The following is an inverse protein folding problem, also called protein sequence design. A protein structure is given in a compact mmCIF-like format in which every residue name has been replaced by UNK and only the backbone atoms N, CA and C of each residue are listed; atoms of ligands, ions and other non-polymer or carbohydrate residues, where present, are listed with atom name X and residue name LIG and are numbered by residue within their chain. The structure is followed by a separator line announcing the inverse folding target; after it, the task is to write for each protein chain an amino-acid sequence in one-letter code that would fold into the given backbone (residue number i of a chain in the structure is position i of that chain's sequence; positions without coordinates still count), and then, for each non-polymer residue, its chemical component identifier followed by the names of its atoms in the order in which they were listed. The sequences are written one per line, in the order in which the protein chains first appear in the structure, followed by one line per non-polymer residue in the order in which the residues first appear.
data_IF_741543264699
#
_entry.id   IF_741543264699
#
_cell.length_a   1.000
_cell.length_b   1.000
_cell.length_c   1.000
_cell.angle_alpha   90.00
_cell.angle_beta   90.00
_cell.angle_gamma   90.00
#
_symmetry.space_group_name_H-M   'P 1'
#
loop_
_entity.id
_entity.type
_entity.pdbx_description
1 polymer ?
#
# COMPACT_ATOMS: atom_id res chain seq x y z
N UNK A 1 -18.47 -23.70 -19.90
CA UNK A 1 -17.13 -23.61 -18.93
C UNK A 1 -15.58 -23.65 -19.34
N UNK A 2 -14.91 -22.18 -18.71
CA UNK A 2 -14.02 -22.36 -19.04
C UNK A 2 -13.60 -20.60 -18.78
N UNK A 3 -12.87 -19.92 -17.23
CA UNK A 3 -12.91 -19.03 -17.08
C UNK A 3 -11.91 -18.74 -16.20
N UNK A 4 -11.09 -19.70 -15.99
CA UNK A 4 -9.96 -19.86 -14.76
C UNK A 4 -8.73 -19.46 -15.18
N UNK A 5 -8.22 -18.83 -16.22
CA UNK A 5 -6.69 -18.34 -17.22
C UNK A 5 -6.39 -17.44 -16.50
N UNK A 6 -7.35 -16.05 -16.62
CA UNK A 6 -7.70 -14.99 -16.39
C UNK A 6 -6.57 -14.48 -14.66
N UNK A 7 -7.10 -14.87 -13.77
CA UNK A 7 -6.86 -14.84 -12.19
C UNK A 7 -5.93 -14.90 -11.66
N UNK A 8 -5.25 -16.27 -11.81
CA UNK A 8 -3.83 -16.30 -11.67
C UNK A 8 -2.59 -15.08 -12.09
N UNK A 9 -2.85 -14.85 -13.46
CA UNK A 9 -2.23 -13.15 -14.10
C UNK A 9 -1.62 -11.78 -13.73
N UNK A 10 -3.31 -11.67 -12.85
CA UNK A 10 -3.04 -10.22 -12.25
C UNK A 10 -1.91 -10.19 -10.94
N UNK A 11 -1.92 -11.26 -10.07
CA UNK A 11 -1.19 -11.55 -9.00
C UNK A 11 0.51 -11.05 -9.86
N UNK A 12 0.75 -12.16 -10.75
CA UNK A 12 2.17 -12.16 -11.08
C UNK A 12 2.31 -10.89 -11.63
N UNK A 13 1.26 -10.16 -12.56
CA UNK A 13 1.66 -8.75 -12.97
C UNK A 13 1.94 -7.52 -11.81
N UNK A 14 1.44 -7.78 -10.97
CA UNK A 14 1.18 -7.41 -9.56
C UNK A 14 2.67 -7.51 -9.06
N UNK A 15 3.05 -8.41 -8.99
CA UNK A 15 4.12 -8.98 -8.44
C UNK A 15 5.89 -8.34 -9.48
N UNK A 16 5.69 -8.37 -10.66
CA UNK A 16 6.43 -8.06 -11.69
C UNK A 16 6.64 -6.61 -11.72
N UNK A 17 5.52 -6.03 -10.95
CA UNK A 17 5.72 -4.42 -10.88
C UNK A 17 5.99 -3.49 -9.93
N UNK A 18 6.38 -4.27 -8.62
CA UNK A 18 6.52 -4.03 -7.56
C UNK A 18 8.32 -4.56 -7.83
N UNK A 19 8.47 -5.78 -8.11
CA UNK A 19 9.89 -6.10 -8.58
C UNK A 19 10.50 -5.28 -9.37
N UNK A 20 9.93 -4.59 -10.04
CA UNK A 20 10.65 -3.40 -11.50
C UNK A 20 11.17 -2.31 -10.52
N UNK A 21 10.41 -1.87 -9.26
CA UNK A 21 10.49 -0.41 -8.58
C UNK A 21 11.69 -0.05 -7.90
N UNK A 22 12.67 0.46 -7.93
CA UNK A 22 13.88 0.75 -7.24
C UNK A 22 13.82 1.29 -6.44
N UNK A 23 13.63 0.52 -5.45
CA UNK A 23 13.56 0.53 -3.79
C UNK A 23 14.12 1.01 -3.00
N UNK A 24 15.27 1.27 -3.69
CA UNK A 24 16.97 1.89 -3.01
C UNK A 24 17.09 3.45 -3.12
N UNK A 25 16.49 3.72 -3.76
CA UNK A 25 16.00 4.94 -4.76
C UNK A 25 15.01 6.16 -4.17
N UNK A 26 13.95 5.22 -3.30
CA UNK A 26 12.58 5.79 -3.63
C UNK A 26 12.67 7.07 -2.29
N UNK A 27 12.03 8.19 -3.05
CA UNK A 27 12.01 9.70 -2.18
C UNK A 27 13.36 10.30 -2.39
N UNK A 28 14.13 9.72 -3.10
CA UNK A 28 15.74 10.77 -3.71
C UNK A 28 15.21 11.77 -4.75
N UNK A 29 14.05 11.30 -5.51
CA UNK A 29 14.25 12.27 -7.10
C UNK A 29 13.71 13.47 -6.52
N UNK A 30 13.63 14.16 -7.77
CA UNK A 30 12.66 16.14 -7.79
C UNK A 30 11.99 15.95 -6.76
N UNK A 31 11.21 16.73 -6.27
CA UNK A 31 9.75 17.09 -6.37
C UNK A 31 8.82 17.39 -7.43
N UNK A 32 8.06 16.48 -7.69
CA UNK A 32 7.14 16.94 -8.72
C UNK A 32 5.48 16.71 -8.24
N UNK A 33 4.58 17.87 -8.90
CA UNK A 33 3.18 17.78 -8.37
C UNK A 33 2.54 16.67 -9.03
N UNK A 34 3.01 15.77 -9.80
CA UNK A 34 2.32 14.20 -10.54
C UNK A 34 2.60 13.25 -9.17
N UNK A 35 3.84 13.27 -8.14
CA UNK A 35 3.89 12.53 -6.79
C UNK A 35 2.39 13.10 -6.55
N UNK A 36 2.26 14.27 -5.88
CA UNK A 36 1.34 14.61 -4.95
C UNK A 36 -0.24 14.18 -5.33
N UNK A 37 -0.15 14.49 -6.49
CA UNK A 37 -1.78 13.83 -6.88
C UNK A 37 -2.22 12.68 -6.89
N UNK A 38 -0.92 12.14 -7.48
CA UNK A 38 -0.94 10.27 -7.09
C UNK A 38 -1.46 9.93 -5.65
N UNK A 39 -0.91 10.48 -4.74
CA UNK A 39 -1.00 9.91 -3.71
C UNK A 39 -1.87 11.10 -2.59
N UNK A 40 -2.99 12.12 -2.89
CA UNK A 40 -4.33 12.44 -2.68
C UNK A 40 -5.03 11.60 -3.50
N UNK A 41 -4.91 11.38 -4.75
CA UNK A 41 -5.84 10.02 -5.36
C UNK A 41 -5.87 9.10 -4.31
N UNK A 42 -5.02 8.19 -4.25
CA UNK A 42 -4.47 6.94 -3.12
C UNK A 42 -5.33 7.56 -2.26
N UNK A 43 -5.12 8.25 -1.51
CA UNK A 43 -5.79 8.76 -0.07
C UNK A 43 -7.48 8.77 -0.38
N UNK A 44 -7.48 9.82 -1.24
CA UNK A 44 -9.51 9.73 -1.48
C UNK A 44 -9.93 8.51 -1.98
N UNK A 45 -9.34 7.66 -2.70
CA UNK A 45 -9.93 6.21 -3.02
C UNK A 45 -10.02 5.31 -1.77
N UNK A 46 -9.32 5.38 -0.69
CA UNK A 46 -8.90 4.49 0.04
C UNK A 46 -9.90 5.00 0.95
N UNK A 47 -10.15 6.20 1.19
CA UNK A 47 -11.51 6.89 2.14
C UNK A 47 -13.04 6.50 1.38
N UNK A 48 -12.79 6.69 0.51
CA UNK A 48 -14.18 5.91 -0.43
C UNK A 48 -14.57 4.41 -0.21
N UNK A 49 -13.65 3.79 -0.27
CA UNK A 49 -13.60 2.14 0.34
C UNK A 49 -14.16 2.27 1.73
N UNK A 50 -13.27 3.00 2.43
CA UNK A 50 -13.27 2.66 3.83
C UNK A 50 -15.02 2.87 4.33
N UNK A 51 -15.43 3.83 3.52
CA UNK A 51 -16.65 4.35 3.92
C UNK A 51 -17.69 3.45 3.08
N UNK A 52 -17.62 3.09 2.28
CA UNK A 52 -18.18 2.13 1.14
C UNK A 52 -18.75 0.52 1.98
N UNK A 53 -17.41 0.28 2.57
CA UNK A 53 -17.94 -0.64 3.75
C UNK A 53 -18.27 -0.24 5.05
N UNK A 54 -18.77 0.65 5.51
CA UNK A 54 -19.06 0.92 6.39
C UNK A 54 -17.35 1.29 7.42
N UNK A 55 -16.78 1.01 7.10
CA UNK A 55 -15.31 1.11 8.17
C UNK A 55 -14.94 1.57 9.14
N UNK A 56 -14.72 0.83 10.14
CA UNK A 56 -14.23 1.36 11.41
C UNK A 56 -12.92 1.46 11.40
N UNK A 57 -11.99 1.89 10.34
CA UNK A 57 -10.28 2.05 10.03
C UNK A 57 -10.25 3.22 11.05
N UNK A 58 -9.47 3.29 11.63
CA UNK A 58 -8.16 3.96 12.82
C UNK A 58 -7.55 4.55 11.53
N UNK A 59 -6.66 3.88 10.99
CA UNK A 59 -5.09 3.89 9.98
C UNK A 59 -5.90 3.69 8.43
N UNK A 60 -5.23 4.42 7.45
CA UNK A 60 -5.20 4.57 6.28
C UNK A 60 -4.44 3.12 5.18
N UNK A 61 -3.33 2.74 6.23
CA UNK A 61 -3.16 1.47 6.02
C UNK A 61 -3.66 -0.11 5.97
N UNK A 62 -5.26 0.45 6.99
CA UNK A 62 -5.77 -0.95 6.91
C UNK A 62 -6.06 -1.99 5.99
N UNK A 63 -5.97 -3.40 5.72
CA UNK A 63 -6.15 -4.26 4.54
C UNK A 63 -7.60 -4.25 4.45
N UNK A 64 -8.09 -3.38 3.12
CA UNK A 64 -9.43 -3.36 2.91
C UNK A 64 -10.23 -4.83 2.22
N UNK A 65 -8.87 -5.31 1.45
CA UNK A 65 -9.34 -6.35 1.14
C UNK A 65 -9.63 -7.97 2.21
N UNK A 66 -8.96 -7.72 3.58
CA UNK A 66 -9.46 -8.13 4.43
C UNK A 66 -10.73 -7.96 5.11
N UNK A 67 -11.34 -6.66 5.01
CA UNK A 67 -12.45 -6.38 5.47
C UNK A 67 -13.46 -6.66 4.86
N UNK A 68 -13.41 -7.01 3.58
CA UNK A 68 -14.48 -7.54 2.55
C UNK A 68 -14.29 -9.12 2.72
N UNK A 69 -12.82 -9.78 2.54
CA UNK A 69 -13.14 -10.96 2.84
C UNK A 69 -12.01 -11.65 3.91
N UNK A 70 -12.00 -12.01 5.17
CA UNK A 70 -11.34 -11.93 5.91
C UNK A 70 -10.78 -13.07 6.17
N UNK A 71 -11.21 -14.36 5.35
CA UNK A 71 -10.10 -15.38 4.94
C UNK A 71 -9.49 -15.33 3.80
N UNK A 72 -9.09 -14.35 3.52
CA UNK A 72 -8.32 -14.41 2.56
C UNK A 72 -6.84 -14.30 2.42
N UNK A 73 -6.03 -15.37 2.00
CA UNK A 73 -4.87 -15.67 2.48
C UNK A 73 -3.59 -15.10 0.89
N UNK A 74 -2.60 -15.11 1.28
CA UNK A 74 -1.81 -14.67 0.28
C UNK A 74 -1.20 -15.81 -0.01
N UNK A 75 -0.51 -16.19 -1.36
CA UNK A 75 0.50 -17.27 -1.63
C UNK A 75 1.66 -17.57 -1.02
N UNK A 76 2.04 -18.22 -0.40
CA UNK A 76 3.13 -18.30 0.48
C UNK A 76 4.76 -17.67 -0.13
N UNK A 77 4.61 -17.71 -1.64
CA UNK A 77 5.82 -16.90 -2.24
C UNK A 77 5.75 -15.28 -2.28
N UNK A 78 4.49 -14.45 -2.07
CA UNK A 78 4.30 -13.28 -2.08
C UNK A 78 4.59 -12.56 -0.57
N UNK A 79 4.14 -13.56 0.29
CA UNK A 79 4.59 -13.29 1.97
C UNK A 79 5.54 -13.22 1.95
N UNK A 80 6.61 -14.17 1.43
CA UNK A 80 8.11 -14.22 1.99
C UNK A 80 8.63 -13.16 0.97
N UNK A 81 8.29 -12.90 -0.26
CA UNK A 81 8.84 -11.72 -0.99
C UNK A 81 8.18 -10.38 0.01
N UNK A 82 7.12 -9.99 0.57
CA UNK A 82 7.35 -8.88 1.16
C UNK A 82 7.74 -9.03 2.77
N UNK A 83 8.13 -9.94 3.02
CA UNK A 83 8.80 -10.28 4.34
C UNK A 83 10.59 -9.49 4.26
N UNK A 84 10.82 -10.26 2.77
CA UNK A 84 11.96 -9.93 2.51
C UNK A 84 12.68 -8.62 2.23
N UNK A 85 11.28 -8.22 1.62
CA UNK A 85 11.14 -6.85 1.40
C UNK A 85 11.80 -5.49 2.15
N UNK A 86 10.62 -6.51 3.82
CA UNK A 86 10.66 -5.67 4.93
C UNK A 86 12.23 -5.68 5.47
N UNK A 87 12.53 -6.41 4.95
CA UNK A 87 13.97 -7.11 6.22
C UNK A 87 15.18 -6.15 5.33
N UNK A 88 15.06 -5.85 4.21
CA UNK A 88 16.03 -5.65 3.01
C UNK A 88 16.53 -4.27 3.64
N UNK A 89 18.16 -3.96 3.24
CA UNK A 89 18.02 -2.41 3.50
C UNK A 89 17.73 -1.49 2.44
N UNK A 90 16.84 -2.02 1.38
CA UNK A 90 17.09 -1.44 0.15
C UNK A 90 15.47 -0.13 0.65
N UNK A 91 14.60 0.09 1.41
CA UNK A 91 14.48 0.90 1.72
C UNK A 91 14.23 1.45 3.26
N UNK A 92 15.21 3.13 3.60
CA UNK A 92 15.65 3.46 4.84
C UNK A 92 14.33 3.46 5.89
N UNK A 93 14.39 3.37 6.95
CA UNK A 93 13.37 3.39 8.19
C UNK A 93 12.58 5.06 7.74
N UNK A 94 13.73 6.22 8.30
CA UNK A 94 13.35 7.09 7.89
C UNK A 94 12.13 7.95 6.68
N UNK A 95 12.23 6.34 5.59
CA UNK A 95 11.66 7.06 4.10
C UNK A 95 10.15 5.20 4.35
N UNK A 96 9.74 6.27 5.36
CA UNK A 96 8.23 5.24 5.80
C UNK A 96 8.68 3.73 5.47
N UNK A 97 9.09 2.91 5.71
CA UNK A 97 9.31 1.74 5.02
C UNK A 97 7.79 0.75 5.76
N UNK A 98 8.01 1.03 6.72
CA UNK A 98 6.47 0.56 7.56
C UNK A 98 5.37 0.59 6.71
N UNK A 99 5.64 1.57 6.08
CA UNK A 99 3.84 2.17 5.14
C UNK A 99 3.64 2.20 3.81
N UNK A 100 5.42 1.69 3.32
CA UNK A 100 5.82 1.10 2.06
C UNK A 100 5.43 -0.25 2.01
N UNK A 101 5.51 -0.88 3.08
CA UNK A 101 5.54 -2.41 3.01
C UNK A 101 4.09 -2.76 3.09
N UNK A 102 3.86 -2.06 4.22
CA UNK A 102 1.89 -2.03 4.41
C UNK A 102 1.41 -1.49 3.30
N UNK A 103 1.24 -0.73 2.38
CA UNK A 103 0.55 -0.40 0.84
C UNK A 103 1.01 -1.33 0.14
N UNK A 104 2.14 -1.98 0.05
CA UNK A 104 2.10 -2.76 -0.78
C UNK A 104 1.70 -4.69 -0.67
N UNK A 105 1.75 -4.82 0.40
CA UNK A 105 1.24 -6.30 1.27
C UNK A 105 -0.40 -5.97 0.62
N UNK A 106 -1.07 -5.03 1.14
CA UNK A 106 -2.75 -4.17 0.56
C UNK A 106 -2.78 -4.26 -0.40
N UNK A 107 -1.25 -3.81 -1.71
CA UNK A 107 -2.25 -4.08 -2.52
C UNK A 107 -2.09 -5.36 -3.28
N UNK A 108 -1.40 -6.13 -2.86
CA UNK A 108 -1.43 -7.64 -3.58
C UNK A 108 -2.56 -8.45 -2.41
N UNK A 109 -3.19 -7.97 -1.32
CA UNK A 109 -4.15 -8.61 -0.91
C UNK A 109 -5.22 -8.22 -2.26
N UNK A 110 -5.04 -6.99 -2.38
CA UNK A 110 -6.38 -6.57 -3.12
C UNK A 110 -6.40 -7.44 -4.45
N UNK A 111 -5.51 -7.49 -5.18
CA UNK A 111 -4.96 -8.10 -6.63
C UNK A 111 -5.61 -9.88 -6.60
N UNK A 112 -5.33 -10.14 -5.00
CA UNK A 112 -5.78 -11.48 -4.94
C UNK A 112 -7.07 -11.72 -4.66
N UNK A 113 -8.17 -10.68 -4.22
CA UNK A 113 -9.27 -10.68 -3.78
C UNK A 113 -9.88 -10.50 -5.08
N UNK A 114 -9.50 -9.56 -5.99
CA UNK A 114 -10.02 -10.03 -7.91
C UNK A 114 -9.35 -11.07 -8.16
N UNK A 115 -8.83 -11.91 -8.23
CA UNK A 115 -8.76 -13.59 -8.70
C UNK A 115 -9.90 -14.12 -8.28
N UNK A 116 -10.64 -13.71 -6.81
CA UNK A 116 -11.64 -14.49 -6.43
C UNK A 116 -13.04 -14.07 -7.14
N UNK A 117 -13.15 -12.57 -7.91
CA UNK A 117 -14.16 -12.27 -8.09
C UNK A 117 -14.99 -11.41 -6.69
N UNK A 118 -14.34 -11.08 -5.80
CA UNK A 118 -14.87 -11.09 -4.82
C UNK A 118 -15.06 -9.30 -4.30
N UNK A 119 -14.11 -8.47 -5.08
CA UNK A 119 -14.31 -7.15 -5.28
C UNK A 119 -16.14 -6.45 -5.72
N UNK A 120 -16.25 -6.01 -4.36
CA UNK A 120 -18.04 -5.30 -4.84
C UNK A 120 -17.87 -4.65 -5.96
N UNK A 121 -19.04 -4.92 -6.93
CA UNK A 121 -19.38 -4.17 -7.75
C UNK A 121 -19.77 -2.61 -7.61
N UNK A 122 -18.86 -1.87 -7.13
CA UNK A 122 -19.52 -0.39 -6.97
C UNK A 122 -19.25 0.93 -7.48
N UNK A 123 -18.49 0.55 -8.51
CA UNK A 123 -18.02 1.67 -9.31
C UNK A 123 -17.18 2.69 -8.90
N UNK A 124 -16.79 2.31 -7.64
CA UNK A 124 -15.13 2.89 -6.76
C UNK A 124 -14.10 2.57 -7.40
N UNK A 125 -13.28 3.00 -8.21
CA UNK A 125 -11.48 2.41 -8.52
C UNK A 125 -11.05 2.19 -7.71
N UNK A 126 -10.14 1.47 -8.39
CA UNK A 126 -8.64 0.44 -7.63
C UNK A 126 -8.15 1.28 -5.89
N UNK A 127 -8.24 0.95 -5.03
CA UNK A 127 -7.80 1.95 -3.73
C UNK A 127 -6.57 2.06 -3.86
N UNK A 128 -5.91 1.15 -4.49
CA UNK A 128 -4.07 1.09 -4.33
C UNK A 128 -2.86 1.39 -5.70
N UNK A 129 -4.04 1.42 -6.84
CA UNK A 129 -3.47 2.21 -8.25
C UNK A 129 -2.72 3.07 -8.23
N UNK A 130 -3.70 4.03 -7.31
CA UNK A 130 -2.33 5.97 -7.30
C UNK A 130 -1.08 5.03 -6.66
N UNK A 131 -1.23 4.39 -5.33
CA UNK A 131 -0.21 4.21 -4.87
C UNK A 131 1.13 3.34 -5.48
N UNK A 132 0.66 2.30 -5.96
CA UNK A 132 1.82 1.69 -6.87
C UNK A 132 2.43 2.48 -7.83
N UNK A 133 1.71 3.41 -9.01
CA UNK A 133 1.97 4.51 -9.69
C UNK A 133 2.84 5.49 -8.57
N UNK A 134 2.72 5.95 -7.72
CA UNK A 134 3.48 6.74 -6.66
C UNK A 134 5.06 6.26 -6.52
N UNK A 135 4.93 4.34 -6.27
CA UNK A 135 6.78 4.14 -6.16
C UNK A 135 6.79 3.80 -7.01
N UNK A 136 6.32 3.51 -8.52
CA UNK A 136 6.84 3.55 -9.63
C UNK A 136 7.51 4.46 -10.25
N UNK A 137 6.77 5.80 -9.92
CA UNK A 137 7.60 6.91 -10.12
C UNK A 137 8.63 7.57 -8.92
N UNK A 138 9.03 6.96 -8.39
CA UNK A 138 10.09 7.32 -7.07
C UNK A 138 9.36 7.85 -6.00
N UNK A 139 8.37 7.79 -6.11
CA UNK A 139 8.05 8.51 -4.56
C UNK A 139 7.94 8.00 -3.37
N UNK A 140 8.40 8.49 -2.25
CA UNK A 140 8.81 7.91 -1.02
C UNK A 140 7.88 8.63 -0.07
N UNK A 141 7.55 8.17 1.08
CA UNK A 141 6.63 8.31 2.16
C UNK A 141 7.81 8.56 3.22
N UNK A 142 7.96 10.00 3.73
CA UNK A 142 8.74 10.61 4.96
C UNK A 142 8.04 10.39 6.00
N UNK A 143 8.67 9.98 7.22
CA UNK A 143 7.98 9.84 8.64
C UNK A 143 8.90 10.77 9.52
N UNK A 144 8.09 11.69 9.86
CA UNK A 144 9.23 12.57 10.50
C UNK A 144 8.45 11.96 12.30
N UNK A 145 9.06 11.97 13.40
CA UNK A 145 9.03 11.46 14.91
C UNK A 145 7.56 10.57 15.08
N UNK A 146 7.36 9.55 13.88
CA UNK A 146 6.58 8.27 14.29
C UNK A 146 5.23 9.24 14.22
N UNK A 147 4.85 10.27 13.85
CA UNK A 147 3.63 11.13 13.92
C UNK A 147 3.05 11.45 12.24
N UNK A 148 3.76 11.71 11.49
CA UNK A 148 3.61 12.52 10.08
C UNK A 148 4.09 11.72 9.66
N UNK A 149 3.10 11.40 8.51
CA UNK A 149 3.53 11.87 6.97
C UNK A 149 3.73 12.63 6.29
N UNK A 150 4.54 12.78 6.10
CA UNK A 150 4.41 14.19 4.74
C UNK A 150 4.82 13.57 3.54
N UNK A 151 4.02 14.17 2.93
CA UNK A 151 3.35 13.90 1.61
C UNK A 151 3.69 15.45 0.21
N UNK A 152 4.87 15.57 -0.07
CA UNK A 152 6.01 16.24 -0.51
C UNK A 152 4.67 16.91 -1.53
N UNK A 153 4.63 18.38 -2.21
CA UNK A 153 5.81 19.31 -2.08
C UNK A 153 5.08 20.77 -1.55
N UNK A 154 3.75 20.38 -0.75
CA UNK A 154 3.09 21.64 -0.22
C UNK A 154 1.97 20.77 0.78
N UNK A 155 2.83 20.86 2.04
CA UNK A 155 2.13 20.86 3.16
C UNK A 155 0.60 20.31 3.40
N UNK A 156 0.79 18.39 3.23
CA UNK A 156 -0.27 18.18 3.33
C UNK A 156 0.17 16.24 4.72
N UNK A 157 -0.26 17.68 6.07
CA UNK A 157 0.21 16.76 7.33
C UNK A 157 -0.97 15.94 7.56
N UNK A 158 -0.31 13.98 7.34
CA UNK A 158 -1.54 13.11 7.62
C UNK A 158 -1.10 12.57 9.35
N UNK A 159 -2.06 13.08 10.09
CA UNK A 159 -1.60 12.44 11.80
C UNK A 159 -2.03 10.96 11.59
N UNK A 160 -0.88 10.02 11.71
CA UNK A 160 -1.01 8.92 11.64
C UNK A 160 -1.24 8.20 13.40
N UNK A 161 -2.70 8.50 13.56
CA UNK A 161 -2.47 7.72 15.12
C UNK A 161 -2.17 6.20 15.31
N UNK A 162 -0.43 6.44 15.28
CA UNK A 162 -0.18 4.68 16.07
C UNK A 162 -0.69 4.59 17.29
N UNK A 163 -1.82 3.56 17.22
CA UNK A 163 -2.38 3.02 18.62
C UNK A 163 -1.32 2.50 19.64
N UNK A 164 -1.19 3.16 20.63
CA UNK A 164 -0.41 2.75 21.61
C UNK A 164 0.03 1.37 21.59
N UNK A 165 1.15 0.88 20.69
CA UNK A 165 1.74 -0.14 21.10
C UNK A 165 3.41 0.36 21.30
N UNK A 166 3.52 -0.50 22.77
CA UNK A 166 4.66 0.19 23.56
C UNK A 166 6.04 0.43 22.84
N UNK A 167 6.85 1.26 23.02
CA UNK A 167 8.23 1.14 22.36
C UNK A 167 8.68 -0.14 23.01
N UNK A 168 9.57 -0.74 22.29
CA UNK A 168 10.14 -1.72 23.16
C UNK A 168 11.48 -0.85 23.58
N UNK A 169 11.81 -0.93 24.75
CA UNK A 169 12.64 -0.14 25.55
C UNK A 169 14.27 -0.93 25.13
N UNK A 170 15.34 -0.38 24.55
CA UNK A 170 16.53 -1.10 24.97
C UNK A 170 16.79 -0.57 26.32
N UNK A 171 17.73 -2.13 26.94
CA UNK A 171 18.26 -2.33 28.07
C UNK A 171 19.58 -0.92 27.44
#
# INVERSE_FOLDING_TARGET
MNTNSNSSDDLNIALARLQAIQWDTLGMGEKDETLTELMLEFLSRVRQWAKFLQSGQKHIFENLALQIRPDIELPSPLTQWVDELYNSNRIPFVRGKIYVVLGVSNYLFWCRLREFDAVPANGIPDPYEPFITFLECGGGIYVEHHYYMDIYPNYVHFNLTVGNATPFREE
#
